data_IF_384086933500
#
_entry.id   IF_384086933500
#
_cell.length_a   1.000
_cell.length_b   1.000
_cell.length_c   1.000
_cell.angle_alpha   90.00
_cell.angle_beta   90.00
_cell.angle_gamma   90.00
#
_symmetry.space_group_name_H-M   'P 1'
#
loop_
_entity.id
_entity.type
_entity.pdbx_description
1 polymer ?
#
# COMPACT_ATOMS: atom_id res chain seq x y z
N UNK A 1 26.64 7.95 -7.06
CA UNK A 1 25.85 8.61 -6.19
C UNK A 1 26.16 7.20 -5.18
N UNK A 2 26.44 7.50 -3.86
CA UNK A 2 26.94 6.51 -3.04
C UNK A 2 25.85 6.33 -2.03
N UNK A 3 25.48 4.46 -1.35
CA UNK A 3 24.76 4.03 -0.74
C UNK A 3 24.16 5.05 0.27
N UNK A 4 24.96 5.35 0.95
CA UNK A 4 24.69 6.89 1.93
C UNK A 4 23.23 7.94 1.20
N UNK A 5 24.00 8.26 -0.12
CA UNK A 5 22.78 9.28 -0.47
C UNK A 5 21.21 8.73 -0.73
N UNK A 6 21.48 7.67 -1.51
CA UNK A 6 20.26 6.97 -1.47
C UNK A 6 18.85 6.53 -0.36
N UNK A 7 19.61 6.49 0.85
CA UNK A 7 19.09 5.90 2.14
C UNK A 7 18.75 7.57 2.18
N UNK A 8 19.48 8.65 2.42
CA UNK A 8 18.69 10.03 2.76
C UNK A 8 18.17 10.27 2.02
N UNK A 9 18.25 10.21 0.96
CA UNK A 9 16.83 10.38 0.03
C UNK A 9 15.18 10.05 0.07
N UNK A 10 15.32 8.90 0.44
CA UNK A 10 14.28 8.08 0.37
C UNK A 10 13.93 8.20 2.02
N UNK A 11 14.37 8.46 3.25
CA UNK A 11 14.10 9.06 4.34
C UNK A 11 13.61 10.88 4.45
N UNK A 12 14.36 11.29 3.32
CA UNK A 12 13.27 13.02 3.21
C UNK A 12 12.03 12.80 2.47
N UNK A 13 11.49 11.63 2.10
CA UNK A 13 10.36 11.43 1.55
C UNK A 13 9.27 10.70 2.06
N UNK A 14 10.05 9.71 3.23
CA UNK A 14 9.36 8.96 4.31
C UNK A 14 8.82 10.27 5.55
N UNK A 15 9.76 11.24 5.76
CA UNK A 15 9.23 12.13 6.28
C UNK A 15 8.24 13.14 6.06
N UNK A 16 8.37 13.40 4.67
CA UNK A 16 7.62 14.60 4.13
C UNK A 16 6.40 13.66 4.14
N UNK A 17 6.22 12.62 3.93
CA UNK A 17 4.56 12.01 3.62
C UNK A 17 4.30 11.39 5.15
N UNK A 18 4.82 11.19 6.30
CA UNK A 18 4.71 11.08 7.87
C UNK A 18 4.28 12.55 8.08
N UNK A 19 4.79 13.63 7.82
CA UNK A 19 4.29 14.96 8.46
C UNK A 19 3.05 15.21 7.91
N UNK A 20 3.09 15.19 6.79
CA UNK A 20 1.34 15.35 6.26
C UNK A 20 0.30 14.27 6.65
N UNK A 21 0.24 13.32 7.12
CA UNK A 21 -0.19 12.81 7.94
C UNK A 21 -1.16 13.44 9.23
N UNK A 22 -2.09 13.94 9.00
CA UNK A 22 -3.11 14.53 10.27
C UNK A 22 -3.26 13.47 11.56
N UNK A 23 -3.34 12.34 11.35
CA UNK A 23 -3.86 11.27 12.84
C UNK A 23 -2.57 11.25 13.17
N UNK A 24 -2.14 11.41 14.27
CA UNK A 24 -1.24 11.58 15.55
C UNK A 24 -1.07 9.97 15.59
N UNK A 25 -1.79 9.18 15.38
CA UNK A 25 -1.77 7.91 16.46
C UNK A 25 -1.15 7.42 14.70
N UNK A 26 -1.24 7.42 13.85
CA UNK A 26 -0.93 6.83 12.20
C UNK A 26 0.49 7.12 11.75
N UNK A 27 0.52 8.57 12.32
CA UNK A 27 1.94 9.48 12.23
C UNK A 27 2.64 8.88 12.92
N UNK A 28 2.46 8.74 14.41
CA UNK A 28 3.57 7.78 15.17
C UNK A 28 4.24 6.74 15.22
N UNK A 29 3.10 5.88 14.29
CA UNK A 29 3.14 4.54 14.40
C UNK A 29 3.91 4.19 12.93
N UNK A 30 3.48 4.97 12.17
CA UNK A 30 4.18 5.43 10.67
C UNK A 30 5.84 5.12 10.98
N UNK A 31 5.84 6.44 11.72
CA UNK A 31 7.74 6.89 12.17
C UNK A 31 8.42 5.65 12.42
N UNK A 32 7.82 4.87 13.82
CA UNK A 32 8.34 3.85 14.31
C UNK A 32 8.62 2.49 13.99
N UNK A 33 7.46 2.30 12.65
CA UNK A 33 7.27 0.95 11.81
C UNK A 33 7.84 0.75 10.90
N UNK A 34 7.99 2.05 9.79
CA UNK A 34 9.05 2.22 8.82
C UNK A 34 10.42 2.13 8.67
N UNK A 35 10.49 3.15 9.74
CA UNK A 35 12.17 2.84 10.24
C UNK A 35 12.95 1.81 10.31
N UNK A 36 11.77 0.91 11.70
CA UNK A 36 12.71 -0.06 12.19
C UNK A 36 12.37 -1.34 11.22
N UNK A 37 11.28 -1.33 10.30
CA UNK A 37 11.54 -2.50 9.57
C UNK A 37 12.71 -1.90 8.54
N UNK A 38 13.00 -0.89 7.86
CA UNK A 38 13.87 -0.60 7.55
C UNK A 38 15.35 -0.81 7.95
N UNK A 39 15.64 -0.88 9.38
CA UNK A 39 16.82 -1.11 9.85
C UNK A 39 16.93 -2.81 10.08
N UNK A 40 15.67 -4.11 10.35
CA UNK A 40 15.73 -4.99 10.33
C UNK A 40 15.57 -5.66 8.87
N UNK A 41 15.39 -4.90 7.59
CA UNK A 41 15.90 -5.10 6.40
C UNK A 41 17.82 -4.90 6.20
N UNK A 42 18.25 -3.93 6.61
CA UNK A 42 19.83 -3.85 6.33
C UNK A 42 20.20 -4.77 7.37
N UNK A 43 19.99 -5.70 8.58
CA UNK A 43 20.13 -5.99 9.58
C UNK A 43 20.21 -7.79 8.55
N UNK A 44 18.94 -7.78 7.99
CA UNK A 44 18.64 -9.15 7.68
C UNK A 44 19.78 -9.30 6.18
N UNK A 45 19.61 -8.13 5.10
CA UNK A 45 20.80 -8.37 4.25
C UNK A 45 21.86 -8.26 4.96
N UNK A 46 22.57 -7.37 5.65
CA UNK A 46 24.09 -8.00 5.99
C UNK A 46 24.16 -10.17 6.69
N UNK A 47 23.22 -10.44 7.31
CA UNK A 47 23.17 -12.09 7.19
C UNK A 47 23.12 -12.75 6.14
N UNK A 48 22.62 -12.14 5.57
CA UNK A 48 22.00 -12.88 4.02
C UNK A 48 22.66 -12.56 3.02
N UNK A 49 23.85 -11.58 3.17
CA UNK A 49 24.79 -11.61 1.57
C UNK A 49 23.87 -10.77 1.12
N UNK A 50 22.94 -9.88 1.19
CA UNK A 50 21.95 -9.46 -0.05
C UNK A 50 22.89 -7.61 -0.42
N UNK A 51 22.13 -6.67 -0.68
CA UNK A 51 22.63 -5.38 -0.80
C UNK A 51 21.75 -5.01 0.02
N UNK A 52 22.11 -3.91 1.78
CA UNK A 52 21.49 -3.06 2.69
C UNK A 52 21.05 -2.08 1.95
N UNK A 53 21.75 -1.32 1.21
CA UNK A 53 20.20 -0.33 0.84
C UNK A 53 19.09 -0.49 0.15
N UNK A 54 19.21 -1.48 -0.82
CA UNK A 54 17.57 -1.73 -1.44
C UNK A 54 17.15 -2.62 -0.61
N UNK A 55 17.68 -3.64 0.18
CA UNK A 55 16.27 -3.93 1.44
C UNK A 55 16.00 -2.86 2.26
N UNK A 56 16.95 -1.69 2.82
CA UNK A 56 16.20 -0.65 3.62
C UNK A 56 15.25 -0.19 3.02
N UNK A 57 15.45 0.49 1.96
CA UNK A 57 14.61 1.63 0.97
C UNK A 57 13.41 0.39 0.76
N UNK A 58 13.69 -0.92 0.71
CA UNK A 58 12.15 -1.28 0.58
C UNK A 58 11.49 -1.12 1.60
N UNK A 59 12.15 -1.72 3.00
CA UNK A 59 11.57 -1.30 4.30
C UNK A 59 10.90 -0.28 4.40
N UNK A 60 11.44 0.84 4.41
CA UNK A 60 10.98 2.00 4.63
C UNK A 60 9.69 2.19 3.28
N UNK A 61 9.66 1.83 2.59
CA UNK A 61 8.75 2.12 1.64
C UNK A 61 7.13 1.15 1.68
N UNK A 62 7.13 -0.09 2.23
CA UNK A 62 6.80 -1.10 2.09
C UNK A 62 4.89 -0.75 2.57
N UNK A 63 4.94 0.45 3.57
CA UNK A 63 3.87 0.67 4.12
C UNK A 63 3.73 2.07 4.14
N UNK A 64 4.06 2.84 2.92
CA UNK A 64 3.94 4.10 3.08
C UNK A 64 2.93 4.66 2.71
N UNK A 65 1.81 3.66 1.82
CA UNK A 65 0.52 3.81 1.13
C UNK A 65 -0.43 4.37 2.39
N UNK A 66 0.16 3.10 3.19
CA UNK A 66 -1.17 3.08 4.43
C UNK A 66 -0.95 4.51 4.99
N UNK A 67 0.44 4.20 5.59
CA UNK A 67 0.86 5.64 6.73
C UNK A 67 0.51 6.85 5.80
N UNK A 68 0.21 7.21 4.57
CA UNK A 68 -0.24 8.10 4.16
C UNK A 68 -1.91 8.07 3.78
N UNK A 69 -2.49 7.50 3.52
CA UNK A 69 -3.61 6.82 3.42
C UNK A 69 -4.62 6.75 4.39
N UNK A 70 -4.30 5.65 5.57
CA UNK A 70 -4.82 5.00 6.80
C UNK A 70 -5.52 3.66 6.12
N UNK A 71 -4.99 3.30 4.65
CA UNK A 71 -6.05 2.25 4.75
C UNK A 71 -5.22 0.68 4.75
N UNK A 72 -5.84 0.16 5.00
CA UNK A 72 -5.03 -0.98 5.13
C UNK A 72 -5.21 -1.69 3.81
N UNK A 73 -6.60 -1.79 3.35
CA UNK A 73 -6.96 -3.12 2.10
C UNK A 73 -6.14 -2.93 1.04
N UNK A 74 -5.43 -3.95 0.53
CA UNK A 74 -4.80 -3.78 -0.67
C UNK A 74 -3.49 -3.23 -0.60
N UNK A 75 -2.84 -3.01 0.80
CA UNK A 75 -1.98 -2.25 0.87
C UNK A 75 -0.51 -2.52 0.12
N UNK A 76 -0.23 -3.57 0.09
CA UNK A 76 1.43 -4.20 -0.19
C UNK A 76 0.67 -3.72 -1.68
N UNK A 77 -0.01 -3.83 -2.54
CA UNK A 77 -0.16 -3.44 -4.27
C UNK A 77 -0.28 -2.22 -3.87
N UNK A 78 -0.63 -1.49 -3.33
CA UNK A 78 -1.01 -0.31 -3.60
C UNK A 78 0.43 0.48 -3.49
N UNK A 79 1.28 0.08 -2.00
CA UNK A 79 2.18 0.78 -1.43
C UNK A 79 3.26 0.03 -2.36
N UNK A 80 3.18 -0.70 -3.64
CA UNK A 80 4.51 -1.14 -4.17
C UNK A 80 4.07 -0.36 -5.58
N UNK A 81 3.15 0.57 -6.15
CA UNK A 81 2.89 1.83 -6.99
C UNK A 81 3.04 2.94 -6.44
N UNK A 82 3.31 3.41 -5.17
CA UNK A 82 3.31 4.58 -4.38
C UNK A 82 4.83 4.39 -4.74
N UNK A 83 5.82 2.85 -3.78
CA UNK A 83 7.12 3.16 -4.34
C UNK A 83 7.48 3.80 -5.92
N UNK A 84 6.70 2.62 -6.76
CA UNK A 84 7.71 2.71 -7.95
C UNK A 84 7.21 4.68 -8.33
N UNK A 85 6.17 5.38 -7.89
CA UNK A 85 6.60 6.47 -8.09
C UNK A 85 7.53 7.09 -7.60
N UNK A 86 7.59 7.26 -6.27
CA UNK A 86 9.19 7.79 -5.29
C UNK A 86 10.33 7.40 -6.21
N UNK A 87 11.07 6.13 -6.26
CA UNK A 87 11.84 5.96 -7.00
C UNK A 87 12.09 6.27 -8.40
N UNK A 88 10.82 6.54 -9.49
CA UNK A 88 11.21 6.99 -10.60
C UNK A 88 11.48 8.39 -10.39
N UNK A 89 10.77 9.63 -9.65
CA UNK A 89 10.63 10.59 -9.53
C UNK A 89 12.49 11.18 -8.65
N UNK A 90 12.85 9.99 -8.00
CA UNK A 90 14.30 10.23 -7.51
C UNK A 90 14.93 9.86 -8.06
N UNK A 91 15.09 9.60 -8.93
CA UNK A 91 15.92 9.07 -10.44
C UNK A 91 17.21 8.44 -9.94
N UNK A 92 17.65 7.74 -8.58
CA UNK A 92 18.40 7.57 -7.81
C UNK A 92 18.49 6.20 -8.46
N UNK A 93 17.81 5.09 -8.40
CA UNK A 93 17.77 3.57 -8.64
C UNK A 93 17.60 2.82 -9.76
N UNK A 94 19.30 2.22 -9.73
CA UNK A 94 18.52 1.21 -10.93
C UNK A 94 17.92 0.46 -11.37
N UNK A 95 17.59 0.37 -12.98
CA UNK A 95 16.14 -0.80 -13.04
C UNK A 95 15.79 -1.92 -12.22
N UNK A 96 17.03 -2.64 -11.62
CA UNK A 96 17.04 -4.11 -11.29
C UNK A 96 16.67 -3.85 -9.49
N UNK A 97 17.43 -2.28 -8.64
CA UNK A 97 16.91 -2.42 -7.43
C UNK A 97 15.72 -1.79 -7.46
N UNK A 98 15.29 -1.25 -8.25
CA UNK A 98 13.29 -0.78 -8.56
C UNK A 98 12.71 -2.39 -8.69
N UNK A 99 13.48 -2.71 -9.64
CA UNK A 99 12.03 -3.94 -9.25
C UNK A 99 12.06 -4.89 -8.41
N UNK A 100 13.65 -5.20 -7.61
CA UNK A 100 13.75 -6.09 -6.28
C UNK A 100 12.74 -5.36 -5.11
N UNK A 101 12.68 -3.80 -5.08
CA UNK A 101 12.26 -3.07 -4.02
C UNK A 101 10.38 -3.33 -4.47
N UNK A 102 9.85 -2.83 -5.52
CA UNK A 102 8.81 -2.95 -6.02
C UNK A 102 8.15 -4.49 -5.78
N UNK A 103 8.88 -5.64 -6.35
CA UNK A 103 8.45 -7.08 -5.89
C UNK A 103 8.28 -7.25 -4.77
N UNK A 104 9.18 -6.76 -3.51
CA UNK A 104 9.35 -7.19 -2.54
C UNK A 104 7.63 -6.44 -1.31
N UNK A 105 7.77 -5.51 -1.72
CA UNK A 105 6.52 -4.54 -1.41
C UNK A 105 5.78 -5.48 -2.09
N UNK A 106 5.40 -5.53 -3.03
CA UNK A 106 3.72 -6.15 -3.78
C UNK A 106 3.71 -7.67 -3.23
N UNK A 107 4.27 -8.39 -2.33
CA UNK A 107 4.27 -9.38 -2.03
C UNK A 107 4.55 -9.94 -0.58
N UNK A 108 4.89 -8.65 0.26
CA UNK A 108 5.12 -9.02 1.52
C UNK A 108 4.11 -9.35 2.46
N UNK A 109 2.86 -9.06 2.12
CA UNK A 109 1.60 -9.35 2.79
C UNK A 109 1.07 -10.58 3.06
N UNK A 110 1.40 -11.36 1.64
CA UNK A 110 0.99 -12.67 1.90
C UNK A 110 2.61 -13.34 2.42
N UNK A 111 2.79 -14.02 3.51
CA UNK A 111 3.42 -14.64 4.74
C UNK A 111 3.45 -15.97 4.91
N UNK A 112 2.41 -16.69 3.78
CA UNK A 112 2.63 -17.70 3.88
C UNK A 112 2.85 -18.57 2.58
N UNK A 113 3.18 -17.49 1.38
CA UNK A 113 4.19 -17.95 0.00
C UNK A 113 5.33 -17.80 -0.07
N UNK A 114 6.15 -18.44 -0.63
CA UNK A 114 7.61 -18.62 -0.49
C UNK A 114 7.93 -18.25 -1.81
N UNK A 115 8.83 -16.24 -1.90
CA UNK A 115 8.99 -15.77 -3.10
C UNK A 115 10.76 -15.62 -3.14
N UNK A 116 11.16 -14.45 -3.52
CA UNK A 116 12.41 -14.53 -4.21
C UNK A 116 13.31 -13.38 -2.84
N UNK A 117 14.56 -13.61 -2.83
CA UNK A 117 15.17 -13.06 -1.81
C UNK A 117 15.21 -12.13 -0.81
N UNK A 118 15.00 -10.59 -1.58
CA UNK A 118 14.56 -9.63 -1.06
C UNK A 118 13.28 -9.64 -0.73
N UNK A 119 12.12 -10.55 -1.02
CA UNK A 119 10.56 -10.66 -1.15
C UNK A 119 10.78 -11.05 0.88
N UNK A 120 11.49 -12.61 0.76
CA UNK A 120 11.75 -13.07 2.50
C UNK A 120 12.35 -12.12 3.40
N UNK A 121 12.89 -11.64 2.49
CA UNK A 121 13.77 -10.70 3.37
C UNK A 121 13.20 -9.60 3.98
N UNK A 122 12.04 -8.80 3.55
CA UNK A 122 10.80 -8.33 3.50
C UNK A 122 9.95 -8.46 4.19
N UNK A 123 9.07 -9.50 4.46
CA UNK A 123 8.32 -10.53 5.32
C UNK A 123 9.13 -10.52 5.85
N UNK A 124 10.14 -11.33 6.89
CA UNK A 124 10.66 -11.47 7.73
C UNK A 124 11.15 -10.13 8.52
N UNK A 125 11.35 -9.24 7.72
CA UNK A 125 11.82 -7.84 8.68
C UNK A 125 10.58 -7.40 9.49
N UNK A 126 9.30 -7.04 8.69
CA UNK A 126 8.12 -6.50 9.09
C UNK A 126 7.80 -7.42 10.29
N UNK A 127 7.84 -8.65 10.14
CA UNK A 127 7.16 -9.59 11.06
C UNK A 127 8.52 -9.42 12.31
N UNK A 128 9.27 -9.34 12.42
CA UNK A 128 10.29 -8.87 13.52
C UNK A 128 10.35 -8.38 13.84
N UNK A 129 10.03 -6.77 12.88
CA UNK A 129 9.44 -5.41 13.94
C UNK A 129 8.21 -5.26 14.83
N UNK A 130 7.44 -6.08 13.90
CA UNK A 130 6.12 -6.32 15.42
C UNK A 130 6.06 -7.00 16.25
N UNK A 131 6.99 -7.71 16.50
CA UNK A 131 7.86 -8.89 17.18
C UNK A 131 8.00 -8.14 18.30
N UNK A 132 9.26 -7.33 17.95
CA UNK A 132 10.13 -6.45 18.97
C UNK A 132 9.95 -5.04 19.47
N UNK A 133 8.65 -4.72 18.72
CA UNK A 133 8.02 -3.71 19.08
C UNK A 133 6.49 -3.74 20.23
N UNK A 134 6.10 -4.93 20.15
CA UNK A 134 5.32 -5.51 21.04
C UNK A 134 5.01 -7.14 21.82
N UNK A 135 6.59 -7.42 21.88
CA UNK A 135 6.57 -9.45 22.38
C UNK A 135 5.16 -9.44 22.65
N UNK A 136 4.42 -9.05 23.47
CA UNK A 136 3.13 -9.65 23.79
C UNK A 136 1.61 -10.04 23.31
N UNK A 137 1.98 -9.40 21.60
CA UNK A 137 0.84 -9.57 21.07
C UNK A 137 0.73 -10.79 20.31
N UNK A 138 -0.34 -10.91 19.49
CA UNK A 138 -0.74 -12.63 19.35
C UNK A 138 -0.34 -12.22 17.58
N UNK A 139 -0.12 -13.50 16.90
CA UNK A 139 0.24 -13.43 15.65
C UNK A 139 -0.63 -14.65 15.01
N UNK A 140 -0.61 -14.82 13.57
CA UNK A 140 -1.67 -16.02 12.48
C UNK A 140 0.22 -17.20 12.92
N UNK A 141 -0.52 -18.40 12.20
CA UNK A 141 0.26 -19.11 12.29
C UNK A 141 1.41 -18.95 11.58
N UNK A 142 1.03 -18.35 10.17
CA UNK A 142 2.18 -17.93 9.34
C UNK A 142 3.39 -17.11 9.79
N UNK A 143 3.45 -15.93 10.20
CA UNK A 143 3.55 -14.65 10.84
C UNK A 143 4.81 -15.65 11.86
N UNK A 144 3.62 -16.13 12.73
CA UNK A 144 4.86 -16.89 14.37
C UNK A 144 5.78 -17.68 13.73
N UNK A 145 5.75 -18.31 12.99
CA UNK A 145 6.60 -19.57 12.03
C UNK A 145 7.61 -18.80 11.30
N UNK A 146 7.40 -17.08 10.48
CA UNK A 146 8.53 -16.63 10.73
C UNK A 146 9.16 -16.07 11.73
N UNK A 147 8.78 -15.29 12.38
CA UNK A 147 9.73 -14.72 13.64
C UNK A 147 10.10 -15.87 14.42
N UNK A 148 10.12 -17.00 14.36
CA UNK A 148 10.80 -18.09 15.35
C UNK A 148 11.92 -18.53 14.38
N UNK A 149 12.26 -18.60 13.19
CA UNK A 149 13.07 -18.70 12.22
C UNK A 149 13.78 -17.79 11.92
N UNK A 150 12.87 -16.18 11.71
CA UNK A 150 13.87 -14.96 11.68
C UNK A 150 14.88 -14.90 13.49
N UNK A 151 14.73 -15.16 14.38
CA UNK A 151 14.88 -15.08 15.60
C UNK A 151 16.24 -16.03 15.31
N UNK A 152 15.47 -17.33 15.36
CA UNK A 152 16.93 -18.36 15.22
C UNK A 152 18.10 -18.17 14.62
N UNK A 153 18.14 -17.31 13.25
CA UNK A 153 18.70 -17.05 12.08
C UNK A 153 19.44 -15.48 12.70
N UNK A 154 19.03 -15.02 13.56
CA UNK A 154 20.12 -13.81 13.99
C UNK A 154 20.42 -14.70 15.51
N UNK A 155 20.23 -16.02 15.97
CA UNK A 155 20.87 -16.42 17.41
C UNK A 155 20.66 -15.84 18.44
N UNK A 156 19.29 -15.65 18.58
CA UNK A 156 18.45 -15.27 19.37
C UNK A 156 18.05 -16.18 20.57
N UNK A 157 17.71 -16.09 21.89
CA UNK A 157 16.92 -17.20 22.17
C UNK A 157 15.80 -17.78 22.06
N UNK A 158 14.94 -18.75 22.08
CA UNK A 158 13.80 -19.49 21.45
C UNK A 158 12.61 -19.01 22.01
N UNK A 159 11.68 -18.04 21.22
CA UNK A 159 10.87 -17.39 21.75
C UNK A 159 9.21 -17.74 21.24
N UNK A 160 9.02 -17.88 22.84
CA UNK A 160 7.26 -18.27 22.54
C UNK A 160 6.71 -17.33 22.01
N UNK A 161 5.90 -17.67 20.74
CA UNK A 161 4.94 -16.64 19.95
C UNK A 161 4.15 -16.97 19.94
N UNK A 162 2.63 -16.48 21.03
CA UNK A 162 1.20 -16.43 20.73
C UNK A 162 1.01 -16.23 19.52
N UNK A 163 -0.07 -17.46 19.31
CA UNK A 163 -0.75 -17.70 18.11
C UNK A 163 -2.10 -17.42 17.77
N UNK A 164 -2.65 -16.07 16.90
CA UNK A 164 -4.08 -15.79 17.03
C UNK A 164 -5.19 -16.99 16.42
N UNK A 165 -6.44 -17.06 16.50
CA UNK A 165 -7.25 -17.74 15.84
C UNK A 165 -7.79 -17.22 14.82
N UNK A 166 -7.63 -17.61 13.34
CA UNK A 166 -8.60 -16.91 12.22
C UNK A 166 -9.63 -17.41 12.33
N UNK A 167 -10.60 -16.54 12.86
CA UNK A 167 -11.99 -16.49 12.39
C UNK A 167 -12.41 -15.73 11.07
N UNK A 168 -13.18 -16.82 10.64
CA UNK A 168 -13.72 -16.16 9.13
C UNK A 168 -14.90 -15.12 9.31
N UNK A 169 -14.58 -13.71 9.10
CA UNK A 169 -15.64 -12.65 9.27
C UNK A 169 -16.83 -12.90 8.20
N UNK A 170 -17.39 -13.80 8.37
CA UNK A 170 -18.74 -13.53 7.53
C UNK A 170 -19.33 -12.16 7.52
N UNK A 171 -19.84 -11.44 6.65
CA UNK A 171 -20.27 -10.12 6.48
C UNK A 171 -21.73 -10.54 5.74
N UNK A 172 -23.03 -10.03 6.45
CA UNK A 172 -24.41 -9.98 5.91
C UNK A 172 -24.54 -8.69 5.63
N UNK A 173 -25.79 -8.70 4.63
CA UNK A 173 -26.87 -8.01 4.58
C UNK A 173 -27.06 -7.20 3.32
N UNK A 174 -27.93 -7.69 2.83
CA UNK A 174 -29.36 -7.08 2.30
C UNK A 174 -29.51 -5.80 1.40
N UNK A 175 -28.35 -5.15 1.29
CA UNK A 175 -28.66 -3.94 -0.18
C UNK A 175 -27.61 -4.60 -1.19
N UNK A 176 -28.21 -4.28 -2.54
CA UNK A 176 -26.99 -5.03 -3.67
C UNK A 176 -26.36 -3.70 -3.87
N UNK A 177 -25.20 -4.28 -3.66
CA UNK A 177 -23.31 -2.98 -4.10
C UNK A 177 -24.23 -1.69 -5.06
N UNK A 178 -24.96 -1.93 -5.94
CA UNK A 178 -25.17 -1.26 -6.91
C UNK A 178 -26.12 -0.40 -6.61
N UNK A 179 -27.13 -0.36 -5.77
CA UNK A 179 -27.92 0.65 -5.04
C UNK A 179 -26.99 1.66 -4.30
N UNK A 180 -25.93 0.73 -3.61
CA UNK A 180 -25.26 1.49 -2.48
C UNK A 180 -24.48 2.38 -2.99
N UNK A 181 -23.87 1.86 -3.76
CA UNK A 181 -22.71 2.88 -5.35
C UNK A 181 -23.31 4.04 -5.51
N UNK A 182 -24.80 3.80 -5.97
CA UNK A 182 -25.32 4.72 -7.10
C UNK A 182 -26.15 5.88 -5.54
N UNK A 183 -26.65 5.49 -4.25
CA UNK A 183 -26.88 6.59 -3.49
C UNK A 183 -25.68 7.18 -3.16
N UNK A 184 -24.49 6.61 -2.85
CA UNK A 184 -23.20 7.41 -2.61
C UNK A 184 -22.85 8.81 -3.57
N UNK A 185 -23.11 8.29 -4.92
CA UNK A 185 -22.37 8.97 -6.37
C UNK A 185 -23.51 10.16 -6.18
N UNK A 186 -24.80 9.68 -6.19
CA UNK A 186 -25.70 10.98 -6.08
C UNK A 186 -25.43 12.24 -4.95
N UNK A 187 -25.61 11.59 -3.13
CA UNK A 187 -25.14 12.13 -2.15
C UNK A 187 -23.82 13.06 -2.58
N UNK A 188 -23.08 12.69 -3.11
CA UNK A 188 -21.50 13.09 -3.29
C UNK A 188 -21.60 14.34 -4.27
N UNK A 189 -22.52 13.89 -5.22
CA UNK A 189 -22.25 15.22 -6.33
C UNK A 189 -23.61 16.31 -6.24
N UNK A 190 -24.32 15.90 -5.29
CA UNK A 190 -25.24 17.55 -4.79
C UNK A 190 -24.03 18.57 -4.05
N UNK A 191 -22.94 17.81 -3.20
CA UNK A 191 -22.54 18.56 -2.23
C UNK A 191 -21.39 19.64 -3.38
N UNK A 192 -21.49 20.74 -3.00
CA UNK A 192 -20.75 22.01 -3.58
C UNK A 192 -19.13 21.74 -2.89
N UNK A 193 -18.78 20.59 -3.97
CA UNK A 193 -17.08 20.60 -3.84
C UNK A 193 -16.45 21.55 -4.24
N UNK A 194 -15.56 21.65 -2.69
CA UNK A 194 -14.81 23.30 -2.99
C UNK A 194 -13.13 22.82 -3.46
N UNK A 195 -13.15 23.10 -4.82
CA UNK A 195 -12.03 22.85 -5.39
C UNK A 195 -11.06 24.48 -5.58
N UNK A 196 -9.91 24.36 -5.85
CA UNK A 196 -8.97 25.25 -5.67
C UNK A 196 -8.18 25.88 -7.01
N UNK A 197 -7.42 26.67 -7.13
CA UNK A 197 -6.75 26.93 -8.42
C UNK A 197 -5.85 25.95 -9.13
N UNK A 198 -5.13 25.42 -8.46
CA UNK A 198 -4.76 23.90 -8.62
C UNK A 198 -5.71 22.54 -8.69
N UNK A 199 -6.62 22.75 -9.18
CA UNK A 199 -7.35 21.45 -9.22
C UNK A 199 -7.73 20.69 -7.64
N UNK A 200 -7.31 21.43 -6.64
CA UNK A 200 -7.08 20.74 -5.28
C UNK A 200 -8.24 21.42 -4.47
N UNK A 201 -8.13 20.96 -3.20
CA UNK A 201 -8.92 21.51 -1.92
C UNK A 201 -9.17 20.73 -1.00
N UNK A 202 -9.79 21.06 0.17
CA UNK A 202 -10.55 20.22 1.24
C UNK A 202 -11.44 18.81 0.87
N UNK A 203 -12.38 19.42 0.14
CA UNK A 203 -13.34 18.52 -0.71
C UNK A 203 -12.88 17.45 -1.83
N UNK A 204 -11.53 17.93 -2.02
CA UNK A 204 -11.01 17.24 -3.44
C UNK A 204 -10.19 16.37 -2.80
N UNK A 205 -9.40 16.50 -2.12
CA UNK A 205 -8.20 15.62 -1.54
C UNK A 205 -8.54 14.24 -0.95
N UNK A 206 -9.54 14.18 -0.52
CA UNK A 206 -10.56 12.90 -0.35
C UNK A 206 -10.74 12.20 -1.08
N UNK A 207 -10.81 12.50 -2.35
CA UNK A 207 -10.84 11.90 -4.01
C UNK A 207 -10.12 11.40 -4.59
N UNK A 208 -8.75 11.90 -3.95
CA UNK A 208 -7.50 12.07 -4.75
C UNK A 208 -6.23 11.41 -4.13
N UNK A 209 -6.50 10.98 -3.30
CA UNK A 209 -5.94 10.40 -1.87
C UNK A 209 -5.55 9.11 -2.28
N UNK A 210 -6.22 8.42 -2.89
CA UNK A 210 -5.84 7.05 -3.10
C UNK A 210 -4.71 6.68 -3.67
N UNK A 211 -4.23 7.44 -4.48
CA UNK A 211 -3.77 7.83 -5.87
C UNK A 211 -2.05 7.96 -5.79
N UNK A 212 -0.85 7.06 -6.14
CA UNK A 212 0.34 7.50 -5.66
C UNK A 212 0.61 8.89 -6.74
N UNK A 213 1.05 9.40 -5.46
CA UNK A 213 1.64 10.69 -6.17
C UNK A 213 0.58 12.20 -5.68
N UNK A 214 -0.50 11.80 -5.07
CA UNK A 214 -1.46 12.81 -4.93
C UNK A 214 -1.23 13.72 -3.59
N UNK A 215 -1.11 15.06 -4.27
CA UNK A 215 -0.19 15.92 -3.10
C UNK A 215 -1.85 16.77 -2.59
N UNK A 216 -1.99 17.26 -1.25
CA UNK A 216 -2.57 17.90 -1.03
C UNK A 216 -2.99 19.09 -1.80
N UNK A 217 -1.63 19.84 -2.10
CA UNK A 217 -1.53 20.98 -2.80
C UNK A 217 -1.51 21.43 -4.49
N UNK A 218 -1.74 20.32 -4.82
CA UNK A 218 -2.21 19.95 -6.40
C UNK A 218 -2.64 18.51 -6.82
N UNK A 219 -3.94 19.29 -6.96
CA UNK A 219 -5.06 18.07 -7.78
C UNK A 219 -4.83 17.64 -9.90
N UNK A 220 -5.68 17.20 -9.89
CA UNK A 220 -5.79 16.54 -11.58
C UNK A 220 -7.27 16.55 -11.58
N UNK A 221 -7.14 16.05 -13.17
CA UNK A 221 -8.86 15.65 -13.34
C UNK A 221 -9.78 14.88 -12.58
N UNK A 222 -10.72 14.79 -11.48
CA UNK A 222 -10.66 13.90 -10.66
C UNK A 222 -12.04 13.03 -10.51
N UNK A 223 -12.40 13.14 -12.55
CA UNK A 223 -13.30 12.54 -12.54
C UNK A 223 -13.60 11.19 -12.20
N UNK A 224 -12.62 10.26 -12.61
CA UNK A 224 -12.08 9.29 -12.44
C UNK A 224 -12.03 8.24 -11.01
N UNK A 225 -11.21 9.36 -10.30
CA UNK A 225 -10.91 9.23 -8.85
C UNK A 225 -12.37 9.61 -8.25
N UNK A 226 -13.23 10.07 -8.45
CA UNK A 226 -14.94 10.46 -7.65
C UNK A 226 -15.23 9.02 -7.82
N UNK A 227 -14.97 8.33 -9.02
CA UNK A 227 -15.95 6.99 -9.02
C UNK A 227 -15.27 5.86 -8.38
N UNK A 228 -13.92 6.46 -8.48
CA UNK A 228 -12.93 5.20 -7.23
C UNK A 228 -13.75 5.63 -5.80
N UNK A 229 -13.65 6.36 -5.47
CA UNK A 229 -13.69 7.32 -3.83
C UNK A 229 -15.32 6.14 -3.69
N UNK A 230 -16.56 6.80 -4.72
CA UNK A 230 -17.70 6.10 -4.53
C UNK A 230 -17.89 4.52 -4.00
N UNK A 231 -16.75 4.12 -4.73
CA UNK A 231 -16.35 2.60 -4.73
C UNK A 231 -15.79 1.90 -3.63
N UNK A 232 -14.49 2.48 -3.43
CA UNK A 232 -14.50 2.78 -2.24
C UNK A 232 -15.21 2.77 -0.81
N UNK A 233 -15.82 3.89 -0.65
CA UNK A 233 -17.16 3.75 -0.10
C UNK A 233 -18.12 2.85 0.25
N UNK A 234 -18.57 2.19 -0.96
CA UNK A 234 -19.67 1.50 -1.25
C UNK A 234 -19.05 -0.07 -0.54
N UNK A 235 -17.79 -0.17 -0.21
CA UNK A 235 -17.39 -1.14 0.24
C UNK A 235 -16.55 -2.55 -0.89
N UNK A 236 -16.83 -1.97 -2.19
CA UNK A 236 -15.60 -3.16 -3.01
C UNK A 236 -14.59 -3.23 -2.97
N UNK A 237 -13.68 -4.41 -2.90
CA UNK A 237 -12.17 -4.22 -2.90
C UNK A 237 -11.78 -4.08 -4.21
N UNK A 238 -11.71 -2.81 -4.40
CA UNK A 238 -10.90 -2.65 -5.85
C UNK A 238 -9.08 -2.13 -5.73
N UNK A 239 -7.94 -3.09 -6.14
CA UNK A 239 -6.44 -2.02 -6.33
C UNK A 239 -7.06 -0.67 -7.24
N UNK A 240 -5.84 0.13 -6.76
CA UNK A 240 -5.85 1.63 -7.35
C UNK A 240 -5.81 0.99 -9.07
N UNK A 241 -4.67 0.17 -9.17
CA UNK A 241 -4.97 -0.52 -10.96
C UNK A 241 -5.38 -2.45 -10.65
N UNK A 242 -6.06 -2.30 -11.14
CA UNK A 242 -6.52 -3.86 -11.84
C UNK A 242 -5.19 -4.95 -12.78
N UNK A 243 -5.14 -6.04 -12.84
CA UNK A 243 -4.09 -7.15 -13.27
C UNK A 243 -4.76 -7.06 -14.71
N UNK A 244 -3.93 -6.77 -15.72
CA UNK A 244 -4.65 -6.51 -17.21
C UNK A 244 -5.19 -4.95 -18.03
N UNK A 245 -5.42 -3.86 -16.99
CA UNK A 245 -5.36 -3.05 -17.08
C UNK A 245 -3.91 -1.70 -17.50
N UNK A 246 -4.70 -1.13 -18.53
CA UNK A 246 -3.13 -0.60 -19.05
C UNK A 246 -2.46 0.82 -17.99
N UNK A 247 -4.08 1.40 -17.08
CA UNK A 247 -3.41 2.78 -16.45
C UNK A 247 -4.69 2.14 -14.99
N UNK A 248 -4.13 3.17 -13.90
CA UNK A 248 -5.01 3.47 -12.87
C UNK A 248 -6.21 3.47 -12.59
N UNK A 249 -7.06 3.37 -12.13
CA UNK A 249 -8.74 3.60 -11.88
C UNK A 249 -8.83 5.39 -11.51
N UNK A 250 -7.90 6.15 -11.55
CA UNK A 250 -7.54 7.43 -11.78
C UNK A 250 -8.17 7.81 -13.38
N UNK A 251 -8.11 6.96 -13.74
CA UNK A 251 -8.66 7.53 -15.47
C UNK A 251 -9.70 6.60 -15.98
N UNK A 252 -10.24 6.98 -16.69
CA UNK A 252 -11.52 6.84 -17.44
C UNK A 252 -11.38 5.54 -18.11
N UNK A 253 -10.02 5.66 -18.61
CA UNK A 253 -9.63 4.22 -19.85
C UNK A 253 -9.65 3.26 -18.84
N UNK A 254 -9.10 3.19 -17.97
CA UNK A 254 -8.75 1.81 -16.62
C UNK A 254 -10.28 1.74 -16.70
N UNK A 255 -11.21 2.14 -15.88
CA UNK A 255 -12.78 1.89 -16.34
C UNK A 255 -13.02 0.90 -17.52
N UNK A 256 -13.09 1.26 -18.61
CA UNK A 256 -13.43 0.88 -19.52
C UNK A 256 -12.58 -0.10 -20.42
N UNK A 257 -11.50 -0.87 -19.64
CA UNK A 257 -10.37 -1.86 -20.06
C UNK A 257 -10.94 -2.66 -18.88
N UNK A 258 -10.95 -2.70 -17.54
CA UNK A 258 -11.71 -3.12 -16.42
C UNK A 258 -13.18 -4.09 -17.38
N UNK A 259 -14.00 -3.02 -16.94
CA UNK A 259 -15.26 -3.53 -17.72
C UNK A 259 -15.64 -4.31 -19.03
N UNK A 260 -14.48 -4.42 -19.25
CA UNK A 260 -14.40 -5.31 -21.03
C UNK A 260 -14.02 -6.35 -20.79
N UNK A 261 -12.85 -6.38 -19.58
CA UNK A 261 -12.10 -8.18 -18.91
C UNK A 261 -13.04 -9.24 -19.51
N UNK A 262 -12.61 -10.55 -20.23
CA UNK A 262 -13.85 -11.71 -19.93
C UNK A 262 -14.26 -12.15 -18.83
N UNK A 263 -13.40 -12.13 -17.56
CA UNK A 263 -13.95 -11.96 -16.32
C UNK A 263 -14.89 -11.56 -15.76
N UNK A 264 -14.88 -10.27 -16.13
CA UNK A 264 -15.94 -9.02 -15.04
C UNK A 264 -16.95 -8.50 -16.33
N UNK A 265 -17.17 -8.91 -17.87
CA UNK A 265 -17.83 -8.51 -18.46
C UNK A 265 -18.97 -7.92 -18.23
N UNK A 266 -18.77 -6.27 -18.04
CA UNK A 266 -19.46 -5.41 -17.19
C UNK A 266 -19.71 -4.37 -18.31
N UNK A 267 -19.41 -4.48 -19.79
CA UNK A 267 -19.40 -2.72 -20.51
C UNK A 267 -20.46 -3.35 -21.25
N UNK A 268 -21.36 -2.35 -20.88
CA UNK A 268 -22.72 -1.95 -21.59
C UNK A 268 -22.43 -1.10 -22.56
N UNK A 269 -22.35 -1.36 -24.24
CA UNK A 269 -22.63 -0.01 -24.82
C UNK A 269 -23.93 0.72 -25.07
N UNK A 270 -23.81 1.91 -25.48
CA UNK A 270 -24.74 3.22 -25.02
C UNK A 270 -25.92 2.84 -25.89
N UNK A 271 -25.66 1.68 -27.42
CA UNK A 271 -26.77 1.29 -28.28
C UNK A 271 -27.65 0.05 -27.47
N UNK A 272 -26.96 -0.34 -26.46
CA UNK A 272 -27.67 -1.85 -26.03
C UNK A 272 -29.33 -1.17 -25.10
N UNK A 273 -30.52 -1.67 -25.68
CA UNK A 273 -31.43 -1.19 -24.89
C UNK A 273 -31.53 -2.27 -23.66
N UNK A 274 -31.77 -0.92 -22.59
CA UNK A 274 -31.39 -1.44 -21.40
C UNK A 274 -32.76 -1.80 -20.17
#
# INVERSE_FOLDING_TARGET
MTGSGKVRMVRTVVDGVLQEQEDEAIRRAGYIHLYGVGEMSALLAARRGLDAVTASVAGMLHDIYTCRTGLQLLHAPSGAEDARVILRDLGAFSQEEQQRIHSAILRHSDKARVDDSYDELLKDADVLQHYLHDPTQSFPPATARRIRNVTAELGLPAVEVRVSETKPTAWADSISLRARLADIAEELARRPLIGDENQSGPDVWPLIRYFPGARQDQGWDWCASFVYHCAMQAGPILPIRYPGVSCRFAAVLAWLEWARLPEIDFFHPADEPG
#
